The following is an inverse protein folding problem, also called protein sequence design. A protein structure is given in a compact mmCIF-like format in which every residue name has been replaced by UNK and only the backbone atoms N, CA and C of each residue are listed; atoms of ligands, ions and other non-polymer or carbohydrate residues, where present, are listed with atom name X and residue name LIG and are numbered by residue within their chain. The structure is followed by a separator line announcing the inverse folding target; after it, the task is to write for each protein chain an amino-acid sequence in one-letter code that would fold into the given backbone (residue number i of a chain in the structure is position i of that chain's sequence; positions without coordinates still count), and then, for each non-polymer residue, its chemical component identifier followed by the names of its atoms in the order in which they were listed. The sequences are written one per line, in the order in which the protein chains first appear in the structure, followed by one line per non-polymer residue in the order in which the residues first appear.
data_IF_359828688190
#
_entry.id   IF_359828688190
#
_cell.length_a   1.000
_cell.length_b   1.000
_cell.length_c   1.000
_cell.angle_alpha   90.00
_cell.angle_beta   90.00
_cell.angle_gamma   90.00
#
_symmetry.space_group_name_H-M   'P 1'
#
loop_
_entity.id
_entity.type
_entity.pdbx_description
1 polymer ?
#
# COMPACT_ATOMS: atom_id res chain seq x y z
N UNK A 1 -6.58 14.15 -14.02
CA UNK A 1 -6.66 12.99 -15.02
C UNK A 1 -5.31 12.89 -15.48
N UNK A 2 -5.19 14.20 -16.67
CA UNK A 2 -3.97 13.86 -17.83
C UNK A 2 -2.79 13.68 -17.15
N UNK A 3 -2.62 14.88 -16.05
CA UNK A 3 -1.09 14.75 -15.27
C UNK A 3 -0.64 13.77 -14.63
N UNK A 4 -1.80 12.78 -13.96
CA UNK A 4 -1.10 11.17 -13.48
C UNK A 4 -1.01 10.28 -14.32
N UNK A 5 -1.84 10.26 -15.38
CA UNK A 5 -1.24 9.81 -16.92
C UNK A 5 -0.28 9.80 -17.30
N UNK A 6 0.22 11.44 -17.58
CA UNK A 6 1.11 11.61 -18.06
C UNK A 6 2.90 11.55 -16.95
N UNK A 7 2.43 11.73 -15.70
CA UNK A 7 3.44 11.94 -14.58
C UNK A 7 3.73 10.41 -13.92
N UNK A 8 2.42 9.28 -13.64
CA UNK A 8 2.43 8.26 -12.99
C UNK A 8 1.91 6.89 -13.90
N UNK A 9 1.29 7.25 -14.48
CA UNK A 9 0.51 5.75 -15.57
C UNK A 9 1.82 5.58 -16.23
N UNK A 10 2.34 6.42 -17.33
CA UNK A 10 3.11 5.50 -18.13
C UNK A 10 4.94 5.36 -17.89
N UNK A 11 5.22 6.88 -17.02
CA UNK A 11 6.57 6.15 -16.71
C UNK A 11 6.30 4.62 -15.57
N UNK A 12 5.99 4.57 -14.63
CA UNK A 12 5.45 3.25 -14.49
C UNK A 12 5.52 2.21 -15.22
N UNK A 13 4.96 2.47 -16.28
CA UNK A 13 4.18 1.09 -17.55
C UNK A 13 5.62 0.99 -18.24
N UNK A 14 6.21 1.67 -18.24
CA UNK A 14 7.94 1.61 -19.16
C UNK A 14 9.10 1.01 -18.41
N UNK A 15 8.92 0.83 -17.09
CA UNK A 15 9.49 0.68 -16.55
C UNK A 15 9.37 -0.70 -15.83
N UNK A 16 8.19 -0.91 -15.23
CA UNK A 16 7.63 -2.28 -15.58
C UNK A 16 8.08 -2.96 -17.03
N UNK A 17 7.76 -2.55 -17.74
CA UNK A 17 8.02 -3.24 -19.50
C UNK A 17 9.51 -3.77 -19.52
N UNK A 18 10.33 -2.56 -19.04
CA UNK A 18 12.05 -2.98 -19.24
C UNK A 18 12.20 -3.85 -18.29
N UNK A 19 12.09 -4.04 -17.38
CA UNK A 19 12.20 -4.66 -15.83
C UNK A 19 11.56 -5.89 -16.32
N UNK A 20 10.51 -6.31 -17.09
CA UNK A 20 10.07 -8.17 -17.16
C UNK A 20 10.41 -7.81 -18.63
N UNK A 21 10.69 -7.37 -19.55
CA UNK A 21 11.75 -7.81 -20.52
C UNK A 21 13.21 -8.45 -20.07
N UNK A 22 13.99 -8.00 -19.05
CA UNK A 22 15.01 -8.57 -18.76
C UNK A 22 14.85 -10.10 -17.33
N UNK A 23 13.81 -9.54 -16.50
CA UNK A 23 13.33 -10.35 -15.58
C UNK A 23 11.57 -10.73 -16.02
N UNK A 24 11.16 -11.75 -16.41
CA UNK A 24 9.73 -11.72 -16.56
C UNK A 24 9.19 -12.74 -15.32
N UNK A 25 9.68 -12.64 -14.70
CA UNK A 25 8.82 -13.58 -13.42
C UNK A 25 8.67 -12.25 -11.89
N UNK A 26 9.52 -11.18 -12.39
CA UNK A 26 9.69 -9.80 -11.44
C UNK A 26 8.61 -9.55 -10.68
N UNK A 27 8.08 -9.54 -9.52
CA UNK A 27 6.88 -9.26 -9.27
C UNK A 27 7.11 -7.54 -8.33
N UNK A 28 6.21 -6.73 -8.86
CA UNK A 28 6.26 -5.35 -9.05
C UNK A 28 5.10 -4.95 -8.42
N UNK A 29 5.04 -4.31 -7.00
CA UNK A 29 4.20 -3.23 -6.33
C UNK A 29 4.56 -1.86 -6.99
N UNK A 30 3.71 -1.42 -7.63
CA UNK A 30 3.29 0.15 -7.84
C UNK A 30 3.09 1.08 -6.53
N UNK A 31 3.34 2.22 -6.38
CA UNK A 31 2.89 2.88 -5.02
C UNK A 31 2.96 4.78 -5.83
N UNK A 32 2.03 5.03 -5.98
CA UNK A 32 1.78 6.60 -6.44
C UNK A 32 1.40 6.93 -5.30
N UNK A 33 1.83 7.67 -4.46
CA UNK A 33 1.53 8.37 -3.27
C UNK A 33 0.82 9.34 -3.57
N UNK A 34 -0.45 10.07 -2.92
CA UNK A 34 -1.04 10.89 -2.64
C UNK A 34 -1.88 11.01 -4.23
N UNK A 35 -2.35 10.02 -4.31
CA UNK A 35 -3.28 10.17 -5.79
C UNK A 35 -4.20 8.98 -5.64
N UNK A 36 -5.16 8.58 -4.79
CA UNK A 36 -6.21 8.17 -4.43
C UNK A 36 -7.21 7.90 -5.15
N UNK A 37 -7.84 9.49 -5.70
CA UNK A 37 -8.50 9.60 -6.16
C UNK A 37 -8.55 8.92 -7.76
N UNK A 38 -7.48 8.77 -8.22
CA UNK A 38 -7.13 8.43 -9.86
C UNK A 38 -6.47 6.45 -9.67
N UNK A 39 -6.31 6.01 -8.55
CA UNK A 39 -5.95 4.43 -8.88
C UNK A 39 -6.90 3.55 -9.15
N UNK A 40 -7.94 3.78 -9.53
CA UNK A 40 -8.86 2.86 -10.53
C UNK A 40 -8.46 2.81 -11.95
N UNK A 41 -8.34 1.02 -11.93
CA UNK A 41 -7.60 1.06 -13.13
C UNK A 41 -5.96 1.59 -13.14
N UNK A 42 -5.26 1.32 -12.03
CA UNK A 42 -4.04 1.78 -12.10
C UNK A 42 -3.17 0.68 -12.23
N UNK A 43 -3.24 -0.90 -12.15
CA UNK A 43 -2.73 -1.74 -12.24
C UNK A 43 -3.04 -2.35 -13.89
N UNK A 44 -3.53 -1.83 -14.21
CA UNK A 44 -4.30 -2.79 -15.46
C UNK A 44 -3.37 -1.77 -16.29
N UNK A 45 -3.24 -0.55 -16.67
CA UNK A 45 -2.61 0.59 -16.94
C UNK A 45 -1.16 0.42 -17.44
N UNK A 46 -0.70 0.32 -15.93
CA UNK A 46 0.96 -0.08 -15.55
C UNK A 46 1.42 -1.66 -15.32
N UNK A 47 0.61 -2.39 -15.73
CA UNK A 47 1.08 -3.90 -15.22
C UNK A 47 1.91 -4.22 -14.37
N UNK A 48 1.25 -3.23 -12.65
CA UNK A 48 2.03 -4.05 -11.94
C UNK A 48 1.33 -5.09 -11.30
N UNK A 49 2.06 -5.68 -10.22
CA UNK A 49 1.33 -6.94 -9.66
C UNK A 49 0.80 -6.86 -8.81
N UNK A 50 1.29 -5.60 -7.87
CA UNK A 50 0.08 -4.95 -6.99
C UNK A 50 0.04 -3.41 -6.35
N UNK A 51 -0.87 -2.85 -5.54
CA UNK A 51 -0.63 -1.24 -6.11
C UNK A 51 -0.62 -1.58 -4.31
N UNK A 52 0.52 -0.47 -3.98
CA UNK A 52 0.72 0.50 -2.80
C UNK A 52 -0.46 1.30 -2.09
N UNK A 53 -0.95 1.29 -1.24
CA UNK A 53 -2.08 2.06 -0.56
C UNK A 53 -1.57 3.05 0.46
N UNK A 54 -2.26 4.90 0.05
CA UNK A 54 -1.33 5.63 1.27
C UNK A 54 -2.50 5.65 2.45
N UNK A 55 -1.79 6.59 3.56
CA UNK A 55 -2.57 6.21 4.82
C UNK A 55 -3.99 7.24 4.52
N UNK A 56 -3.82 7.88 3.62
CA UNK A 56 -4.91 8.79 3.34
C UNK A 56 -6.12 8.40 2.48
N UNK A 57 -5.92 6.80 1.88
CA UNK A 57 -6.73 5.99 1.29
C UNK A 57 -7.80 6.20 1.98
N UNK A 58 -9.25 5.93 1.88
CA UNK A 58 -10.59 5.45 2.37
C UNK A 58 -10.31 4.51 2.00
N UNK A 59 -11.08 3.68 3.26
CA UNK A 59 -11.73 2.14 3.00
C UNK A 59 -12.12 1.58 2.21
N UNK A 60 -13.16 2.14 1.96
CA UNK A 60 -14.10 1.50 0.78
C UNK A 60 -13.37 1.79 -0.60
N UNK A 61 -13.00 2.87 -0.52
CA UNK A 61 -12.08 2.40 -2.18
C UNK A 61 -10.65 1.71 -1.81
N UNK A 62 -9.87 1.49 -0.64
CA UNK A 62 -8.87 0.36 -0.58
C UNK A 62 -9.42 -0.88 -0.65
N UNK A 63 -10.91 -1.05 -0.55
CA UNK A 63 -11.13 -2.27 -1.00
C UNK A 63 -11.93 -2.83 -2.61
N UNK A 64 -12.01 -2.00 -3.04
CA UNK A 64 -12.60 -1.54 -4.54
C UNK A 64 -11.08 -1.79 -5.37
N UNK A 65 -9.83 -1.31 -4.69
CA UNK A 65 -8.80 -1.26 -5.64
C UNK A 65 -8.81 -2.84 -4.98
N UNK A 66 -8.21 -4.06 -3.93
CA UNK A 66 -7.80 -5.22 -3.45
C UNK A 66 -8.86 -5.90 -4.12
N UNK A 67 -9.89 -5.54 -4.88
CA UNK A 67 -11.15 -6.80 -5.64
C UNK A 67 -10.59 -6.70 -7.08
N UNK A 68 -9.88 -5.81 -7.31
CA UNK A 68 -9.37 -6.12 -8.70
C UNK A 68 -7.61 -6.89 -8.36
N UNK A 69 -6.78 -7.03 -7.14
CA UNK A 69 -5.89 -8.08 -6.79
C UNK A 69 -5.47 -7.24 -5.65
N UNK A 70 -3.87 -7.80 -5.56
CA UNK A 70 -3.09 -7.29 -4.22
C UNK A 70 -2.54 -6.03 -3.86
N UNK A 71 -2.59 -5.66 -2.93
CA UNK A 71 -2.88 -4.76 -2.41
C UNK A 71 -1.77 -4.38 -0.58
N UNK A 72 -0.98 -3.11 -1.05
CA UNK A 72 -0.22 -3.35 0.41
C UNK A 72 0.08 -1.69 0.91
N UNK A 73 -0.31 -1.99 1.98
CA UNK A 73 -0.57 -0.67 2.93
C UNK A 73 -1.53 -0.79 4.43
N UNK A 74 -2.44 -0.16 4.77
CA UNK A 74 -2.19 1.53 4.76
C UNK A 74 -2.04 1.77 5.99
N UNK A 75 -1.30 1.13 7.67
CA UNK A 75 -1.41 2.04 8.56
C UNK A 75 -0.84 2.96 8.43
N UNK A 76 -0.93 4.49 9.25
CA UNK A 76 -0.65 5.58 8.74
C UNK A 76 0.63 5.41 9.95
N UNK A 77 1.94 5.84 9.68
CA UNK A 77 3.24 5.87 9.96
C UNK A 77 3.09 6.54 11.22
N UNK A 78 2.18 7.73 11.74
CA UNK A 78 1.87 7.87 13.06
C UNK A 78 1.45 7.63 14.22
N UNK A 79 0.48 6.63 13.46
CA UNK A 79 0.36 5.37 14.69
C UNK A 79 1.48 4.71 15.26
N UNK A 80 2.54 4.13 14.37
CA UNK A 80 3.41 3.18 14.70
C UNK A 80 4.26 4.40 16.05
N UNK A 81 4.04 6.07 15.96
CA UNK A 81 4.76 6.94 16.85
C UNK A 81 4.40 6.86 17.70
N UNK A 82 3.22 6.80 17.94
CA UNK A 82 2.24 7.36 18.88
C UNK A 82 2.28 6.11 19.79
N UNK A 83 2.46 4.96 18.97
CA UNK A 83 2.13 3.30 19.89
C UNK A 83 1.18 3.33 20.33
N UNK A 84 1.24 3.06 21.63
CA UNK A 84 -0.03 2.06 22.23
C UNK A 84 -1.29 1.73 22.05
N UNK A 85 -2.37 2.66 22.46
CA UNK A 85 -3.66 2.01 21.97
C UNK A 85 -3.72 2.70 20.10
N UNK A 86 -3.45 3.46 19.89
CA UNK A 86 -3.77 4.39 18.49
C UNK A 86 -3.08 3.51 17.44
N UNK A 87 -1.55 2.98 17.81
CA UNK A 87 -1.03 1.62 17.30
C UNK A 87 -1.84 0.32 16.99
N UNK A 88 -2.71 -0.15 18.44
CA UNK A 88 -3.22 -1.31 17.94
C UNK A 88 -4.32 -0.64 17.38
N UNK A 89 -5.46 0.32 17.47
CA UNK A 89 -6.53 0.09 16.69
C UNK A 89 -6.54 0.75 15.44
N UNK A 90 -5.49 1.06 15.01
CA UNK A 90 -5.31 1.11 13.50
C UNK A 90 -4.59 0.22 13.12
N UNK A 91 -3.71 -0.53 13.55
CA UNK A 91 -3.32 -2.28 12.68
C UNK A 91 -4.94 -3.12 12.45
N UNK A 92 -5.79 -3.05 14.07
CA UNK A 92 -7.13 -3.64 13.53
C UNK A 92 -8.02 -3.02 12.80
N UNK A 93 -7.53 -1.85 12.32
CA UNK A 93 -8.70 -1.71 10.94
C UNK A 93 -8.23 -1.82 9.63
N UNK A 94 -7.00 -1.34 9.59
CA UNK A 94 -6.17 -2.15 8.30
C UNK A 94 -6.88 -3.39 8.17
N UNK A 95 -6.82 -4.40 9.23
CA UNK A 95 -7.22 -5.79 9.24
C UNK A 95 -8.51 -6.08 9.24
N UNK A 96 -9.37 -5.23 9.68
CA UNK A 96 -10.57 -5.64 9.71
C UNK A 96 -11.16 -4.94 7.84
N UNK A 97 -10.62 -4.20 7.77
CA UNK A 97 -11.13 -3.43 5.97
C UNK A 97 -10.23 -4.59 4.99
N UNK A 98 -8.86 -4.98 5.05
CA UNK A 98 -8.48 -5.34 4.12
C UNK A 98 -7.86 -6.91 4.46
N UNK A 99 -7.87 -7.15 5.59
CA UNK A 99 -7.37 -8.88 5.71
C UNK A 99 -8.31 -10.11 5.50
N UNK A 100 -9.36 -9.61 4.93
CA UNK A 100 -10.41 -10.64 4.18
C UNK A 100 -9.77 -10.77 2.23
N UNK A 101 -8.89 -10.50 1.92
CA UNK A 101 -8.53 -10.43 0.67
C UNK A 101 -7.08 -10.08 0.56
N UNK A 102 -6.40 -9.84 -0.75
CA UNK A 102 -4.71 -10.06 -0.73
C UNK A 102 -4.51 -8.95 -0.30
N UNK A 103 -3.42 -9.23 0.97
CA UNK A 103 -2.72 -7.87 1.54
C UNK A 103 -1.51 -8.56 1.97
N UNK A 104 -0.83 -7.33 1.19
CA UNK A 104 0.79 -7.11 2.52
C UNK A 104 0.50 -6.26 3.34
N UNK A 105 0.69 -6.41 4.52
CA UNK A 105 0.25 -5.69 5.80
C UNK A 105 1.96 -4.67 5.15
N UNK A 106 1.67 -3.30 5.68
CA UNK A 106 2.67 -2.62 5.81
C UNK A 106 1.68 -0.97 5.90
N UNK A 107 2.94 0.07 6.06
CA UNK A 107 2.68 1.55 6.78
C UNK A 107 2.11 2.43 5.40
N UNK A 108 1.26 3.21 4.97
CA UNK A 108 1.19 3.99 3.96
C UNK A 108 1.89 4.92 3.94
N UNK A 109 3.33 4.60 3.99
CA UNK A 109 4.26 5.43 3.55
C UNK A 109 5.84 4.71 4.38
N UNK A 110 6.64 5.24 4.06
CA UNK A 110 8.10 5.35 4.67
C UNK A 110 7.91 5.40 6.10
N UNK A 111 8.57 4.67 7.09
CA UNK A 111 8.69 4.68 8.81
C UNK A 111 9.13 5.97 9.27
N UNK A 112 8.69 7.00 9.99
CA UNK A 112 9.75 8.51 10.57
C UNK A 112 10.74 8.06 11.23
N UNK A 113 11.81 8.90 11.37
CA UNK A 113 12.66 8.56 12.54
C UNK A 113 12.59 8.46 14.19
N UNK A 114 10.99 9.24 13.92
CA UNK A 114 10.97 9.31 15.59
C UNK A 114 10.44 8.12 16.01
N UNK A 115 9.90 7.01 15.17
CA UNK A 115 8.99 5.47 15.59
C UNK A 115 9.82 4.57 16.76
N UNK A 116 9.66 4.71 17.51
CA UNK A 116 10.03 3.44 18.90
C UNK A 116 10.26 1.86 18.27
N UNK A 117 11.19 1.65 17.72
CA UNK A 117 11.47 0.05 17.49
C UNK A 117 10.53 -0.61 18.44
N UNK A 118 10.12 -0.54 19.76
CA UNK A 118 9.32 -1.40 20.36
C UNK A 118 8.14 -1.32 19.37
N UNK A 119 7.36 0.26 19.00
CA UNK A 119 6.31 -0.20 18.56
C UNK A 119 6.17 -1.05 17.37
N UNK A 120 7.00 -1.01 16.73
CA UNK A 120 7.53 -1.72 15.26
C UNK A 120 7.18 -2.92 15.76
N UNK A 121 8.15 -3.30 16.42
CA UNK A 121 7.70 -5.00 17.64
C UNK A 121 6.42 -5.44 17.70
N UNK A 122 5.77 -4.68 18.29
CA UNK A 122 4.47 -4.83 18.74
C UNK A 122 3.29 -4.64 17.79
N UNK A 123 3.30 -4.05 16.35
CA UNK A 123 2.41 -3.99 15.40
C UNK A 123 2.97 -5.47 14.47
N UNK A 124 3.91 -5.71 14.77
CA UNK A 124 4.77 -6.90 13.60
C UNK A 124 3.70 -8.38 14.08
N UNK A 125 3.77 -8.23 15.85
CA UNK A 125 3.45 -9.14 16.88
C UNK A 125 1.57 -9.07 16.49
N UNK A 126 1.02 -7.89 16.55
CA UNK A 126 -0.29 -7.98 16.39
C UNK A 126 -0.81 -8.74 15.33
N UNK A 127 -0.33 -8.43 13.59
CA UNK A 127 -0.40 -8.35 12.69
C UNK A 127 0.09 -9.95 12.57
N UNK A 128 0.88 -10.55 12.93
CA UNK A 128 0.70 -12.34 13.72
C UNK A 128 0.32 -12.78 14.27
N UNK A 129 -0.92 -12.24 14.82
CA UNK A 129 -1.92 -12.86 15.79
C UNK A 129 -2.96 -13.53 15.22
N UNK A 130 -2.87 -13.04 13.74
CA UNK A 130 -4.64 -13.73 12.85
C UNK A 130 -4.49 -14.57 12.77
#
# INVERSE_FOLDING_TARGET
EAMFERSCVRPVKRIVDAVRAKRPDAKIIGFPKGTSAFLRGYRERTNVDAVGLDWAMPSWLAQEIQSGGPVQGNLDPLAVVAGGRALDEGVDQVLETLGGGPLIFNLGHGITPEANPAHVQRMVDRVRKI
#
